data_IF_479528303377
#
_entry.id   IF_479528303377
#
_cell.length_a   1.000
_cell.length_b   1.000
_cell.length_c   1.000
_cell.angle_alpha   90.00
_cell.angle_beta   90.00
_cell.angle_gamma   90.00
#
_symmetry.space_group_name_H-M   'P 1'
#
loop_
_entity.id
_entity.type
_entity.pdbx_description
1 polymer ?
#
# COMPACT_ATOMS: atom_id res chain seq x y z
N UNK A 1 -30.32 0.72 -17.76
CA UNK A 1 -28.84 0.87 -17.07
C UNK A 1 -28.42 1.55 -16.68
N UNK A 2 -28.70 1.79 -15.17
CA UNK A 2 -27.65 2.72 -14.15
C UNK A 2 -26.11 2.51 -14.38
N UNK A 3 -25.73 3.42 -15.48
CA UNK A 3 -24.30 3.13 -15.32
C UNK A 3 -23.76 3.03 -14.35
N UNK A 4 -22.71 1.97 -13.96
CA UNK A 4 -21.78 1.87 -12.61
C UNK A 4 -20.67 2.45 -12.83
N UNK A 5 -20.14 3.34 -14.06
CA UNK A 5 -19.48 4.28 -14.05
C UNK A 5 -19.07 5.69 -13.44
N UNK A 6 -20.40 6.25 -13.83
CA UNK A 6 -20.64 7.64 -12.21
C UNK A 6 -20.55 6.44 -10.47
N UNK A 7 -20.97 5.65 -10.42
CA UNK A 7 -20.61 4.89 -8.71
C UNK A 7 -19.36 4.62 -8.69
N UNK A 8 -18.40 4.18 -9.98
CA UNK A 8 -17.36 3.92 -9.53
C UNK A 8 -16.04 5.21 -9.16
N UNK A 9 -16.61 6.18 -9.89
CA UNK A 9 -15.95 7.44 -9.50
C UNK A 9 -16.27 8.07 -8.27
N UNK A 10 -17.60 7.56 -7.44
CA UNK A 10 -17.93 7.92 -6.35
C UNK A 10 -17.23 7.40 -5.37
N UNK A 11 -16.85 6.10 -5.46
CA UNK A 11 -16.47 5.06 -4.69
C UNK A 11 -14.40 5.41 -4.56
N UNK A 12 -14.45 5.74 -5.34
CA UNK A 12 -12.89 5.55 -5.53
C UNK A 12 -12.23 7.29 -5.14
N UNK A 13 -13.27 8.32 -4.68
CA UNK A 13 -12.75 9.28 -4.23
C UNK A 13 -13.37 9.55 -3.16
N UNK A 14 -12.47 9.44 -1.87
CA UNK A 14 -12.86 9.05 -0.65
C UNK A 14 -12.90 10.41 0.11
N UNK A 15 -12.78 11.97 -0.93
CA UNK A 15 -12.86 12.86 -0.19
C UNK A 15 -14.48 13.78 -0.99
N UNK A 16 -14.86 13.23 -1.78
CA UNK A 16 -15.94 14.15 -2.41
C UNK A 16 -16.95 13.04 -2.94
N UNK A 17 -16.90 11.77 -2.55
CA UNK A 17 -17.71 10.56 -2.90
C UNK A 17 -19.27 11.27 -2.24
N UNK A 18 -20.27 11.00 -2.18
CA UNK A 18 -21.86 10.88 -1.64
C UNK A 18 -22.47 9.73 -1.40
N UNK A 19 -23.65 9.19 -0.92
CA UNK A 19 -23.83 8.34 -0.24
C UNK A 19 -25.00 8.35 -1.91
N UNK A 20 -24.77 7.09 -2.16
CA UNK A 20 -25.47 6.80 -3.41
C UNK A 20 -26.91 5.80 -2.92
N UNK A 21 -28.27 5.99 -3.55
CA UNK A 21 -29.37 5.29 -3.29
C UNK A 21 -29.61 4.03 -4.38
N UNK A 22 -29.58 3.01 -4.71
CA UNK A 22 -29.90 2.22 -5.94
C UNK A 22 -31.58 1.56 -5.33
N UNK A 23 -32.36 1.52 -6.14
CA UNK A 23 -33.68 0.49 -5.45
C UNK A 23 -33.28 -0.50 -6.37
N UNK A 24 -33.70 -1.69 -5.76
CA UNK A 24 -33.70 -3.61 -6.13
C UNK A 24 -34.99 -3.80 -5.46
N UNK A 25 -35.63 -4.30 -6.55
CA UNK A 25 -36.78 -4.84 -6.61
C UNK A 25 -37.72 -3.72 -4.98
N UNK A 26 -38.30 -4.55 -4.01
CA UNK A 26 -38.79 -3.72 -2.98
C UNK A 26 -38.11 -2.94 -1.57
N UNK A 27 -36.74 -3.11 -2.19
CA UNK A 27 -35.61 -3.04 -1.36
C UNK A 27 -34.94 -1.76 -1.72
N UNK A 28 -34.07 -0.80 -0.98
CA UNK A 28 -33.15 0.55 -1.54
C UNK A 28 -31.88 0.09 -0.75
N UNK A 29 -30.69 -0.43 -1.66
CA UNK A 29 -29.22 -0.65 -1.30
C UNK A 29 -28.82 0.84 -0.87
N UNK A 30 -27.98 1.06 -0.13
CA UNK A 30 -27.69 2.45 0.32
C UNK A 30 -26.26 2.28 0.54
N UNK A 31 -25.33 2.98 -0.61
CA UNK A 31 -23.83 2.57 -0.29
C UNK A 31 -23.40 4.14 0.53
N UNK A 32 -22.75 3.59 1.53
CA UNK A 32 -22.26 5.22 1.91
C UNK A 32 -21.04 5.25 1.32
N UNK A 33 -20.57 6.71 2.03
CA UNK A 33 -19.22 7.03 1.15
C UNK A 33 -17.78 6.13 1.87
N UNK A 34 -16.76 6.36 1.54
CA UNK A 34 -15.89 5.37 1.99
C UNK A 34 -15.84 6.45 3.46
N UNK A 35 -14.93 5.64 4.46
CA UNK A 35 -14.56 6.04 5.59
C UNK A 35 -13.28 6.75 4.82
N UNK A 36 -12.83 7.74 5.91
CA UNK A 36 -11.28 8.69 5.60
C UNK A 36 -10.38 7.36 5.48
N UNK A 37 -9.32 7.86 5.09
CA UNK A 37 -8.02 7.13 4.96
C UNK A 37 -7.28 7.49 6.33
N UNK A 38 -6.64 5.88 6.58
CA UNK A 38 -6.43 5.40 8.06
C UNK A 38 -5.15 6.51 8.53
N UNK A 39 -5.04 6.71 9.82
CA UNK A 39 -3.79 7.66 9.82
C UNK A 39 -2.72 6.67 10.25
N UNK A 40 -1.41 7.16 10.20
CA UNK A 40 -0.09 6.35 10.43
C UNK A 40 -0.24 5.07 11.71
N UNK A 41 -0.93 5.93 12.31
CA UNK A 41 -0.88 5.24 13.57
C UNK A 41 -2.27 4.52 14.02
N UNK A 42 -2.95 4.65 13.13
CA UNK A 42 -4.55 3.77 13.30
C UNK A 42 -4.08 2.20 12.47
N UNK A 43 -3.40 2.31 11.62
CA UNK A 43 -2.55 1.38 10.31
C UNK A 43 -1.64 0.95 11.15
N UNK A 44 -1.03 1.18 12.13
CA UNK A 44 0.23 0.52 13.26
C UNK A 44 -0.36 -0.08 13.94
N UNK A 45 -1.56 0.21 14.46
CA UNK A 45 -2.00 -0.54 15.93
C UNK A 45 -2.91 -1.78 14.68
N UNK A 46 -3.07 -1.94 13.24
CA UNK A 46 -3.88 -2.94 12.81
C UNK A 46 -2.54 -3.61 12.88
N UNK A 47 -1.64 -3.55 12.18
CA UNK A 47 -0.46 -4.37 12.29
C UNK A 47 0.57 -4.90 13.57
N UNK A 48 0.64 -4.16 14.16
CA UNK A 48 1.00 -4.38 15.27
C UNK A 48 0.34 -5.71 16.39
N UNK A 49 -1.20 -5.70 16.05
CA UNK A 49 -1.60 -6.95 16.80
C UNK A 49 -0.77 -8.37 17.09
N UNK A 50 -1.26 -8.93 17.90
CA UNK A 50 -0.21 -9.85 18.47
C UNK A 50 -0.66 -11.14 17.43
N UNK A 51 -0.54 -11.47 15.91
CA UNK A 51 -0.63 -12.27 14.74
C UNK A 51 0.57 -13.51 14.79
N UNK A 52 0.21 -14.56 14.84
CA UNK A 52 1.20 -15.62 15.12
C UNK A 52 2.17 -15.76 13.71
N UNK A 53 1.34 -15.22 12.63
CA UNK A 53 1.88 -15.28 11.64
C UNK A 53 2.26 -17.42 11.38
N UNK A 54 1.75 -18.06 11.57
CA UNK A 54 1.27 -19.02 11.34
C UNK A 54 0.16 -20.10 10.78
N UNK A 55 -0.06 -20.82 9.90
CA UNK A 55 -0.93 -21.42 9.57
C UNK A 55 -2.02 -21.56 10.13
N UNK A 56 -3.27 -21.87 10.13
CA UNK A 56 -4.21 -22.32 11.30
C UNK A 56 -3.97 -23.38 11.69
N UNK A 57 -4.64 -24.80 12.72
CA UNK A 57 -4.05 -25.81 13.33
C UNK A 57 -4.91 -26.49 12.52
N UNK A 58 -5.72 -26.50 11.53
CA UNK A 58 -6.61 -27.32 10.79
C UNK A 58 -5.83 -27.65 9.51
N UNK A 59 -4.53 -27.33 9.11
CA UNK A 59 -3.49 -27.23 8.27
C UNK A 59 -2.30 -28.20 8.75
N UNK A 60 -2.54 -28.87 10.13
CA UNK A 60 -1.52 -29.02 10.50
C UNK A 60 -1.16 -30.51 9.90
N UNK A 61 0.42 -30.73 9.53
CA UNK A 61 0.58 -31.41 8.54
C UNK A 61 0.48 -31.51 7.06
N UNK A 62 -0.20 -30.21 6.53
CA UNK A 62 -0.76 -30.32 5.35
C UNK A 62 0.51 -28.93 4.80
N UNK A 63 0.92 -28.97 3.23
CA UNK A 63 1.78 -27.94 3.15
C UNK A 63 0.78 -26.61 2.57
N UNK A 64 0.94 -25.86 2.96
CA UNK A 64 0.28 -24.50 2.04
C UNK A 64 1.32 -23.83 1.02
N UNK A 65 1.18 -24.27 -0.19
CA UNK A 65 2.49 -23.12 -0.98
C UNK A 65 2.37 -21.73 -0.93
N UNK A 66 1.15 -20.74 -1.02
CA UNK A 66 0.60 -19.76 -0.96
C UNK A 66 1.44 -18.95 0.72
N UNK A 67 1.39 -20.13 1.33
CA UNK A 67 2.06 -19.47 3.01
C UNK A 67 3.63 -19.65 3.23
N UNK A 68 4.00 -20.61 2.33
CA UNK A 68 5.66 -20.37 2.09
C UNK A 68 5.75 -19.61 1.28
N UNK A 69 5.44 -18.83 0.40
CA UNK A 69 5.81 -17.55 -0.70
C UNK A 69 5.68 -16.71 0.27
N UNK A 70 5.06 -16.28 1.13
CA UNK A 70 4.56 -14.68 2.01
C UNK A 70 5.05 -14.51 3.44
N UNK A 71 5.23 -15.88 3.98
CA UNK A 71 5.10 -16.18 5.41
C UNK A 71 6.60 -15.07 5.79
N UNK A 72 7.37 -14.69 4.91
CA UNK A 72 8.44 -13.93 5.28
C UNK A 72 8.17 -12.20 4.26
N UNK A 73 7.53 -12.15 4.43
CA UNK A 73 6.60 -10.61 3.68
C UNK A 73 6.52 -9.80 4.70
N UNK A 74 7.09 -8.55 4.41
CA UNK A 74 6.37 -7.55 5.30
C UNK A 74 5.65 -6.58 4.58
N UNK A 75 4.75 -5.72 5.15
CA UNK A 75 3.55 -4.87 4.23
C UNK A 75 3.82 -3.81 4.49
N UNK A 76 4.51 -2.51 3.57
CA UNK A 76 4.80 -1.56 4.32
C UNK A 76 3.89 0.01 4.23
N UNK A 77 2.84 -0.42 3.25
CA UNK A 77 2.03 0.72 3.15
C UNK A 77 0.31 -0.12 2.54
N UNK A 78 -0.59 0.85 2.50
CA UNK A 78 -1.49 0.23 2.29
C UNK A 78 -2.09 1.60 0.93
N UNK A 79 -3.14 0.79 -0.08
CA UNK A 79 -3.20 2.06 -1.39
C UNK A 79 -2.62 2.16 -2.13
N UNK A 80 -2.95 2.61 -3.58
CA UNK A 80 -2.32 2.49 -5.03
C UNK A 80 -3.34 3.71 -5.74
N UNK A 81 -2.32 4.52 -6.29
CA UNK A 81 -2.31 5.53 -7.03
C UNK A 81 -2.40 5.76 -8.40
N UNK A 82 -1.97 4.11 -8.84
CA UNK A 82 -1.56 3.93 -9.96
C UNK A 82 -2.56 3.92 -11.15
N UNK A 83 -3.94 3.20 -10.53
CA UNK A 83 -5.24 3.39 -11.45
C UNK A 83 -4.96 2.67 -12.82
N UNK A 84 -4.52 1.52 -12.68
CA UNK A 84 -4.65 0.94 -14.07
C UNK A 84 -5.80 -0.47 -14.16
N UNK A 85 -6.13 -0.05 -15.43
CA UNK A 85 -7.35 -0.50 -15.94
C UNK A 85 -7.85 -2.00 -15.49
N UNK A 86 -6.86 -2.47 -15.30
CA UNK A 86 -7.31 -4.07 -14.93
C UNK A 86 -6.92 -4.74 -13.32
N UNK A 87 -6.80 -3.30 -12.36
CA UNK A 87 -6.49 -3.84 -11.15
C UNK A 87 -7.64 -2.72 -10.30
N UNK A 88 -7.67 -3.58 -9.57
CA UNK A 88 -8.58 -3.33 -8.41
C UNK A 88 -7.69 -2.64 -7.09
N UNK A 89 -6.77 -2.69 -6.92
CA UNK A 89 -6.34 -1.77 -5.53
C UNK A 89 -6.50 -0.90 -5.45
N UNK A 90 -6.57 0.03 -6.08
CA UNK A 90 -6.80 1.59 -6.21
C UNK A 90 -8.11 1.60 -5.86
N UNK A 91 -9.14 0.95 -6.42
CA UNK A 91 -10.62 0.74 -5.54
C UNK A 91 -10.51 0.13 -4.31
N UNK A 92 -10.35 -0.66 -4.15
CA UNK A 92 -10.09 -1.77 -2.62
C UNK A 92 -9.45 -0.72 -1.85
N UNK A 93 -8.18 -0.44 -2.02
CA UNK A 93 -7.73 0.01 -1.03
C UNK A 93 -7.79 1.34 -0.63
N UNK A 94 -8.12 2.22 -1.88
CA UNK A 94 -8.49 3.69 -1.94
C UNK A 94 -6.88 4.15 -3.11
N UNK A 95 -6.74 4.77 -3.82
CA UNK A 95 -5.61 5.60 -3.88
C UNK A 95 -4.76 6.46 -3.37
N UNK A 96 -5.08 6.70 -2.11
CA UNK A 96 -3.94 7.37 -0.70
C UNK A 96 -3.45 6.38 -0.51
N UNK A 97 -2.54 6.70 -0.36
CA UNK A 97 -1.17 5.54 0.51
C UNK A 97 -1.38 6.26 1.94
N UNK A 98 -1.45 5.24 2.54
CA UNK A 98 -0.88 5.14 4.44
C UNK A 98 -0.15 4.27 4.39
N UNK A 99 0.91 4.86 4.92
CA UNK A 99 2.04 4.29 5.40
C UNK A 99 2.40 4.09 6.91
N UNK A 100 2.78 2.55 7.20
CA UNK A 100 3.18 2.50 8.60
C UNK A 100 4.38 3.43 8.77
N UNK A 101 4.66 3.39 10.07
CA UNK A 101 5.44 3.74 10.40
C UNK A 101 7.02 3.07 10.57
N UNK A 102 8.41 3.34 10.29
CA UNK A 102 9.70 3.05 10.62
C UNK A 102 10.03 1.81 11.75
N UNK A 103 9.11 1.94 13.03
CA UNK A 103 9.24 1.16 14.47
C UNK A 103 8.53 0.14 14.05
N UNK A 104 6.93 0.31 13.43
CA UNK A 104 6.20 -0.58 13.15
C UNK A 104 6.57 -1.90 12.13
N UNK A 105 7.50 -1.45 11.04
CA UNK A 105 8.39 -2.19 10.37
C UNK A 105 9.32 -3.18 11.02
N UNK A 106 9.95 -2.36 11.47
CA UNK A 106 11.16 -3.01 12.19
C UNK A 106 10.49 -4.43 13.58
N UNK A 107 9.46 -3.81 14.04
CA UNK A 107 9.04 -4.83 15.12
C UNK A 107 8.55 -5.78 14.00
N UNK A 108 7.89 -5.91 13.22
CA UNK A 108 7.33 -6.91 12.59
C UNK A 108 8.68 -7.72 11.90
N UNK A 109 9.85 -7.00 11.36
CA UNK A 109 10.87 -7.81 10.87
C UNK A 109 11.43 -8.62 12.00
N UNK A 110 11.62 -7.67 12.92
CA UNK A 110 12.44 -8.33 14.31
C UNK A 110 11.35 -9.55 14.52
N UNK A 111 10.16 -9.68 14.81
CA UNK A 111 9.08 -10.71 14.91
C UNK A 111 9.38 -11.90 13.96
N UNK A 112 9.68 -12.11 12.63
CA UNK A 112 9.99 -12.45 11.70
C UNK A 112 11.37 -13.34 12.04
N UNK A 113 12.08 -12.61 12.19
CA UNK A 113 14.17 -13.55 12.83
C UNK A 113 13.47 -14.32 13.36
N UNK A 114 12.90 -14.00 14.76
CA UNK A 114 12.43 -15.30 15.81
C UNK A 114 11.95 -16.85 14.91
N UNK A 115 11.20 -16.64 13.96
CA UNK A 115 10.76 -17.86 13.15
C UNK A 115 11.69 -18.51 12.84
N UNK A 116 11.38 -20.15 13.38
CA UNK A 116 12.49 -20.86 13.37
C UNK A 116 12.95 -21.18 12.02
N UNK A 117 12.15 -21.64 11.15
CA UNK A 117 12.34 -22.03 9.79
C UNK A 117 12.81 -20.24 9.29
N UNK A 118 13.01 -18.99 9.57
CA UNK A 118 13.85 -18.18 8.87
C UNK A 118 15.22 -18.39 9.44
N UNK A 119 15.78 -18.17 7.70
CA UNK A 119 17.15 -17.99 6.78
C UNK A 119 17.69 -16.47 6.63
N UNK A 120 17.19 -15.83 7.21
CA UNK A 120 17.78 -14.76 7.17
C UNK A 120 17.27 -13.95 5.75
N UNK A 121 16.25 -14.23 4.86
CA UNK A 121 15.66 -13.78 3.50
C UNK A 121 14.05 -13.53 4.09
N UNK A 122 14.18 -12.12 3.58
CA UNK A 122 12.59 -11.72 3.28
C UNK A 122 12.47 -11.74 1.92
N UNK A 123 11.29 -12.10 1.72
CA UNK A 123 10.76 -12.15 0.39
C UNK A 123 10.01 -11.20 -0.05
N UNK A 124 9.36 -10.21 0.54
CA UNK A 124 9.16 -9.61 0.37
C UNK A 124 9.00 -8.21 1.48
N UNK A 125 9.51 -6.84 1.06
CA UNK A 125 9.44 -5.70 1.66
C UNK A 125 9.15 -4.41 0.97
N UNK A 126 7.36 -4.42 0.73
CA UNK A 126 6.76 -3.78 0.00
C UNK A 126 5.25 -3.34 -0.12
N UNK A 127 4.37 -3.50 -0.73
CA UNK A 127 3.25 -3.01 -0.91
C UNK A 127 2.62 -3.25 -1.85
N UNK A 128 1.34 -2.83 -2.70
CA UNK A 128 0.49 -2.64 -3.76
C UNK A 128 1.90 -2.26 -5.00
N UNK A 129 2.51 -1.21 -4.70
CA UNK A 129 4.15 -1.13 -5.25
C UNK A 129 5.08 -0.24 -4.24
N UNK A 130 6.00 -1.37 -4.78
CA UNK A 130 6.86 -1.00 -2.87
C UNK A 130 7.30 0.63 -3.21
N UNK A 131 7.58 1.12 -4.37
CA UNK A 131 8.08 2.41 -4.70
C UNK A 131 7.10 3.35 -4.07
N UNK A 132 6.02 3.24 -3.94
CA UNK A 132 4.97 4.23 -3.60
C UNK A 132 5.23 4.91 -1.78
N UNK A 133 5.90 3.96 -1.02
CA UNK A 133 6.24 4.18 0.37
C UNK A 133 5.82 5.54 0.52
N UNK A 134 5.18 6.24 1.44
CA UNK A 134 5.49 7.64 1.78
C UNK A 134 5.05 8.76 0.93
N UNK A 135 4.84 8.05 -0.46
CA UNK A 135 4.28 8.91 -1.51
C UNK A 135 2.45 9.72 -1.40
N UNK A 136 3.01 11.03 -1.45
CA UNK A 136 1.31 11.78 -1.20
C UNK A 136 1.29 13.27 -1.87
N UNK A 137 0.32 13.76 -2.50
CA UNK A 137 0.51 14.97 -2.64
C UNK A 137 1.23 15.98 -2.01
N UNK A 138 1.87 16.74 -2.70
CA UNK A 138 2.57 18.14 -1.89
C UNK A 138 1.79 19.15 -1.12
N UNK A 139 0.34 19.45 -1.76
CA UNK A 139 -0.58 20.14 -1.29
C UNK A 139 -1.47 19.20 -1.20
N UNK A 140 -2.26 19.08 -0.17
CA UNK A 140 -3.59 18.28 0.32
C UNK A 140 -4.77 18.64 -0.57
N UNK A 141 -4.83 20.02 -0.56
CA UNK A 141 -6.19 21.07 -0.64
C UNK A 141 -5.63 20.68 -2.32
N UNK A 142 -5.32 20.74 -2.95
CA UNK A 142 -5.42 20.06 -4.34
C UNK A 142 -5.90 18.68 -4.83
N UNK A 143 -5.06 17.89 -3.56
CA UNK A 143 -5.61 16.49 -3.79
C UNK A 143 -7.07 16.32 -3.43
N UNK A 144 -7.20 17.06 -2.67
CA UNK A 144 -8.88 16.77 -2.12
C UNK A 144 -9.89 17.31 -3.34
N UNK A 145 -9.81 18.29 -4.23
CA UNK A 145 -10.50 18.75 -5.13
C UNK A 145 -10.31 18.08 -6.40
N UNK A 146 -8.83 16.83 -6.45
CA UNK A 146 -8.91 16.18 -7.58
C UNK A 146 -9.77 14.85 -7.83
N UNK A 147 -10.16 14.96 -9.27
CA UNK A 147 -11.12 14.55 -9.70
C UNK A 147 -10.05 13.00 -10.76
N UNK A 148 -8.96 13.30 -10.75
CA UNK A 148 -8.12 12.10 -11.35
C UNK A 148 -8.24 10.59 -11.24
N UNK A 149 -8.00 9.44 -11.75
CA UNK A 149 -7.94 8.36 -11.20
C UNK A 149 -6.88 7.86 -10.88
N UNK A 150 -5.85 8.51 -11.57
CA UNK A 150 -4.55 8.18 -11.47
C UNK A 150 -3.71 9.47 -11.15
N UNK A 151 -2.75 9.22 -10.33
CA UNK A 151 -1.52 10.41 -9.87
C UNK A 151 -0.31 10.38 -10.78
N UNK A 152 -0.35 9.14 -12.01
CA UNK A 152 0.67 8.77 -12.68
C UNK A 152 0.54 8.48 -14.18
N UNK A 153 -0.84 8.52 -14.33
CA UNK A 153 -1.26 8.25 -15.80
C UNK A 153 -2.53 9.59 -16.18
N UNK A 154 -2.21 10.23 -17.87
CA UNK A 154 -0.80 9.61 -18.40
C UNK A 154 0.12 10.35 -18.35
N UNK A 155 0.36 11.00 -17.50
CA UNK A 155 1.61 12.15 -17.06
C UNK A 155 1.55 12.07 -15.44
N UNK A 156 2.50 12.44 -14.88
CA UNK A 156 2.67 11.93 -13.15
C UNK A 156 2.27 13.26 -12.94
N UNK A 157 1.90 13.48 -11.84
CA UNK A 157 0.89 14.83 -10.99
C UNK A 157 2.14 15.98 -10.50
N UNK A 158 2.14 16.60 -11.00
CA UNK A 158 3.01 17.99 -10.93
C UNK A 158 2.83 17.97 -8.79
N UNK A 159 1.80 17.84 -8.62
CA UNK A 159 1.77 17.89 -6.66
C UNK A 159 2.04 16.06 -6.25
N UNK A 160 2.07 15.31 -7.52
CA UNK A 160 3.22 14.22 -6.33
C UNK A 160 3.95 14.34 -5.67
N UNK A 161 4.66 13.94 -4.32
CA UNK A 161 5.74 13.98 -4.22
C UNK A 161 6.28 12.51 -4.34
N UNK A 162 7.58 12.48 -4.93
CA UNK A 162 8.12 11.07 -5.90
C UNK A 162 9.68 10.48 -5.37
N UNK A 163 9.83 11.42 -3.79
CA UNK A 163 11.13 11.03 -2.94
C UNK A 163 10.62 9.85 -2.62
N UNK A 164 12.11 8.85 -2.69
CA UNK A 164 12.09 7.21 -2.48
C UNK A 164 12.65 7.08 -1.26
N UNK A 165 13.69 8.41 -0.65
CA UNK A 165 14.95 8.18 0.37
C UNK A 165 14.42 7.86 1.79
N UNK A 166 12.85 7.87 2.13
CA UNK A 166 12.12 7.12 3.20
C UNK A 166 12.08 6.04 2.75
N UNK A 167 11.82 4.96 1.71
CA UNK A 167 11.83 3.78 0.75
C UNK A 167 13.61 3.33 1.37
N UNK A 168 13.85 3.98 0.94
CA UNK A 168 15.80 3.15 1.20
C UNK A 168 15.90 3.70 2.75
N UNK A 169 15.55 4.46 3.04
CA UNK A 169 15.52 4.55 4.68
C UNK A 169 15.24 3.38 5.05
N UNK A 170 14.08 2.46 4.85
CA UNK A 170 13.42 1.18 5.40
C UNK A 170 14.19 0.30 5.14
N UNK A 171 14.78 0.16 3.87
CA UNK A 171 15.76 -0.93 3.61
C UNK A 171 16.98 -0.57 3.95
N UNK A 172 17.73 0.10 3.79
CA UNK A 172 18.77 0.18 5.26
C UNK A 172 18.97 -0.40 6.79
N UNK A 173 17.65 0.48 7.52
CA UNK A 173 17.13 0.06 8.34
C UNK A 173 17.35 -1.31 8.79
N UNK A 174 16.56 -1.66 7.75
CA UNK A 174 16.38 -3.14 7.49
C UNK A 174 17.16 -4.40 7.84
N UNK A 175 18.42 -4.35 6.76
CA UNK A 175 19.24 -5.12 6.23
C UNK A 175 20.41 -4.24 7.64
N UNK A 176 20.16 -3.46 7.69
CA UNK A 176 21.41 -3.62 9.12
C UNK A 176 20.75 -4.58 10.41
N UNK A 177 19.85 -4.90 10.56
CA UNK A 177 19.16 -5.78 11.47
C UNK A 177 20.11 -7.33 11.84
N UNK A 178 20.47 -7.49 13.26
CA UNK A 178 20.95 -8.93 13.18
C UNK A 178 19.75 -9.81 12.59
N UNK A 179 20.59 -11.39 11.83
CA UNK A 179 19.84 -12.40 11.27
C UNK A 179 19.19 -11.87 9.95
N UNK A 180 19.28 -10.70 9.48
CA UNK A 180 18.96 -10.51 7.82
C UNK A 180 20.11 -10.64 7.85
N UNK A 181 20.11 -11.19 6.20
CA UNK A 181 21.12 -11.42 5.01
C UNK A 181 20.84 -10.50 3.80
N UNK A 182 19.66 -10.05 3.55
CA UNK A 182 18.62 -10.10 2.58
C UNK A 182 17.60 -9.44 2.61
N UNK A 183 16.68 -8.29 2.34
CA UNK A 183 15.71 -7.88 1.93
C UNK A 183 15.20 -7.83 -0.15
N UNK A 184 14.34 -8.63 -0.30
CA UNK A 184 13.65 -8.75 -1.58
C UNK A 184 12.74 -7.47 -1.60
N UNK A 185 11.98 -7.42 -2.85
CA UNK A 185 11.13 -6.73 -3.70
C UNK A 185 10.32 -7.92 -4.53
N UNK A 186 9.37 -7.90 -3.89
CA UNK A 186 8.70 -8.98 -4.52
C UNK A 186 7.15 -8.48 -5.18
N UNK A 187 6.75 -7.87 -4.27
CA UNK A 187 5.68 -6.84 -4.99
C UNK A 187 5.83 -5.75 -6.15
N UNK A 188 7.10 -5.64 -6.64
CA UNK A 188 7.01 -5.08 -7.70
C UNK A 188 7.40 -3.40 -7.45
N UNK A 189 8.07 -2.77 -8.36
CA UNK A 189 8.30 -1.77 -8.47
C UNK A 189 7.93 -0.77 -9.92
N UNK A 190 7.37 0.39 -9.43
CA UNK A 190 7.17 1.27 -10.78
C UNK A 190 8.39 2.30 -11.15
N UNK A 191 9.12 1.50 -12.46
CA UNK A 191 10.34 2.49 -12.93
C UNK A 191 9.36 3.74 -13.93
N UNK A 192 8.06 4.05 -13.90
CA UNK A 192 7.74 5.66 -14.34
C UNK A 192 8.18 6.37 -13.50
N UNK A 193 7.83 6.25 -11.80
CA UNK A 193 8.29 6.96 -10.79
C UNK A 193 9.56 7.30 -10.68
N UNK A 194 10.07 5.94 -10.84
CA UNK A 194 11.99 6.39 -10.74
C UNK A 194 12.71 6.86 -11.57
N UNK A 195 12.18 6.53 -12.73
CA UNK A 195 12.62 7.75 -13.50
C UNK A 195 12.51 8.95 -12.93
N UNK A 196 10.93 9.38 -13.30
CA UNK A 196 10.32 10.74 -12.84
C UNK A 196 11.30 11.77 -11.84
N UNK A 197 11.56 10.40 -10.57
CA UNK A 197 12.46 11.31 -9.91
C UNK A 197 13.89 11.36 -10.49
N UNK A 198 14.08 10.41 -11.40
CA UNK A 198 15.91 11.10 -11.91
C UNK A 198 16.20 12.46 -12.41
N UNK A 199 14.83 13.26 -12.87
CA UNK A 199 14.52 14.05 -13.44
C UNK A 199 14.15 15.63 -12.60
N UNK A 200 14.29 15.48 -11.34
CA UNK A 200 13.90 16.08 -10.27
C UNK A 200 15.02 16.92 -9.81
N UNK A 201 15.45 17.96 -9.98
CA UNK A 201 16.90 18.67 -9.84
C UNK A 201 17.36 18.45 -8.23
N UNK A 202 16.05 18.64 -7.51
CA UNK A 202 16.21 18.83 -5.82
C UNK A 202 16.44 17.13 -5.27
N UNK A 203 16.70 15.68 -6.02
CA UNK A 203 16.74 14.87 -5.74
C UNK A 203 17.96 14.55 -6.08
N UNK A 204 18.65 15.40 -7.00
CA UNK A 204 20.55 15.24 -7.06
C UNK A 204 21.39 15.51 -6.37
N UNK A 205 21.38 16.40 -5.14
CA UNK A 205 21.86 16.85 -4.16
C UNK A 205 22.03 15.93 -2.97
N UNK A 206 22.68 14.87 -3.16
CA UNK A 206 22.99 14.13 -1.87
C UNK A 206 24.16 13.04 -2.49
#
# INVERSE_FOLDING_TARGET
RLSLVGSEMCIRDRYTASRILQKSGKLTVVVNPPYPPLTEAELDRSFDLPYTRLPHPKYKGKRIPAYDMIKFSVNLHRGCFGGCAFCTISAHQGKFIVSRSKESILKEVKAITELPDFKGYLSDLGGPSANMYRMKGRDEAVCRKCKRPSCIYPKVCPNLNTDHRPLLDIYHAVDALPGIKKSFIGSGVRYDLLLHQSKDPNTNKS
#
